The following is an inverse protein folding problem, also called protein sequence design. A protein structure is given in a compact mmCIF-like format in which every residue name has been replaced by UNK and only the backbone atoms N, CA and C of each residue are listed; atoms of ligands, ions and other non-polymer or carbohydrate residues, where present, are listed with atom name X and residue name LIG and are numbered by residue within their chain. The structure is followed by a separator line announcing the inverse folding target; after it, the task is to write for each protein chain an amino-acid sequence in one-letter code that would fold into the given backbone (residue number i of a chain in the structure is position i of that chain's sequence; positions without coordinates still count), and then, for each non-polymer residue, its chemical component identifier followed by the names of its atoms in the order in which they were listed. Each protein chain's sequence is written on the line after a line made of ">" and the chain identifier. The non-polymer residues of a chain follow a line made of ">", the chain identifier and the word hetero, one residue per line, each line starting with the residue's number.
data_IF_241285546336
#
_entry.id   IF_241285546336
#
_cell.length_a   1.000
_cell.length_b   1.000
_cell.length_c   1.000
_cell.angle_alpha   90.00
_cell.angle_beta   90.00
_cell.angle_gamma   90.00
#
_symmetry.space_group_name_H-M   'P 1'
#
loop_
_entity.id
_entity.type
_entity.pdbx_description
1 polymer ?
#
# COMPACT_ATOMS: atom_id res chain seq x y z
N UNK A 1 -7.37 5.68 -4.55
CA UNK A 1 -6.22 6.96 -5.41
C UNK A 1 -6.64 8.50 -4.53
N UNK A 2 -4.92 8.69 -4.36
CA UNK A 2 -5.08 9.94 -3.30
C UNK A 2 -3.97 10.80 -4.10
N UNK A 3 -4.64 11.91 -4.52
CA UNK A 3 -3.39 13.07 -5.46
C UNK A 3 -3.06 13.95 -4.51
N UNK A 4 -2.08 14.71 -3.86
CA UNK A 4 -1.73 15.36 -3.55
C UNK A 4 -0.82 16.50 -4.69
N UNK A 5 -1.90 18.03 -4.85
CA UNK A 5 -1.55 18.75 -5.61
C UNK A 5 -0.50 19.61 -5.33
N UNK A 6 -0.59 20.66 -4.11
CA UNK A 6 -0.06 21.31 -4.05
C UNK A 6 0.56 21.37 -2.41
N UNK A 7 1.13 21.99 -2.03
CA UNK A 7 1.51 22.63 -0.50
C UNK A 7 1.99 23.91 -0.52
N UNK A 8 0.70 24.47 0.00
CA UNK A 8 1.15 26.22 -0.16
C UNK A 8 1.20 26.71 1.45
N UNK A 9 2.11 27.54 1.29
CA UNK A 9 2.71 28.39 3.01
C UNK A 9 1.85 29.84 2.78
N UNK A 10 0.92 29.37 3.33
CA UNK A 10 -0.08 31.12 3.05
C UNK A 10 -0.09 31.83 4.57
N UNK A 11 0.82 32.61 4.46
CA UNK A 11 0.62 33.81 5.70
C UNK A 11 -0.24 34.63 5.72
N UNK A 12 -1.53 34.43 6.36
CA UNK A 12 -2.00 34.93 6.94
C UNK A 12 -1.72 36.62 7.54
N UNK A 13 -2.48 37.65 7.59
CA UNK A 13 -1.96 38.85 8.15
C UNK A 13 -1.79 38.19 9.82
N UNK A 14 -2.15 37.65 10.40
CA UNK A 14 -2.32 36.87 11.91
C UNK A 14 -1.66 35.48 12.30
N UNK A 15 -1.24 34.73 11.20
CA UNK A 15 -0.41 33.49 11.37
C UNK A 15 0.33 33.27 10.35
N UNK A 16 0.99 32.64 10.02
CA UNK A 16 1.27 31.71 8.79
C UNK A 16 0.81 30.12 8.88
N UNK A 17 0.54 29.85 8.16
CA UNK A 17 -1.31 28.63 7.93
C UNK A 17 -0.38 27.95 6.57
N UNK A 18 -0.04 26.57 6.74
CA UNK A 18 0.09 25.40 5.85
C UNK A 18 -1.56 25.05 5.00
N UNK A 19 -1.12 25.69 3.91
CA UNK A 19 -2.39 25.00 2.46
C UNK A 19 -2.23 23.81 2.64
N UNK A 20 -2.59 22.20 2.67
CA UNK A 20 -2.41 21.43 1.84
C UNK A 20 -3.71 21.12 1.08
N UNK A 21 -3.52 21.24 -0.12
CA UNK A 21 -4.31 20.76 -1.29
C UNK A 21 -4.39 19.62 -1.92
N UNK A 22 -5.42 18.51 -1.86
CA UNK A 22 -5.31 17.40 -2.33
C UNK A 22 -6.48 16.49 -3.06
N UNK A 23 -6.59 15.96 -3.50
CA UNK A 23 -7.61 15.18 -4.16
C UNK A 23 -7.92 13.78 -3.67
N UNK A 24 -9.50 13.40 -3.05
CA UNK A 24 -9.49 11.86 -3.09
C UNK A 24 -10.50 11.01 -3.74
N UNK A 25 -9.84 9.96 -4.46
CA UNK A 25 -11.11 9.29 -4.91
C UNK A 25 -12.14 8.51 -3.89
N UNK A 26 -13.77 8.62 -4.12
CA UNK A 26 -14.49 7.68 -2.83
C UNK A 26 -14.39 6.64 -3.64
N UNK A 27 -14.58 6.29 -4.91
CA UNK A 27 -14.65 5.38 -5.74
C UNK A 27 -13.46 4.67 -6.80
N UNK A 28 -12.74 4.12 -6.69
CA UNK A 28 -11.49 4.19 -6.55
C UNK A 28 -11.44 3.47 -8.28
N UNK A 29 -12.47 2.44 -8.50
CA UNK A 29 -13.67 1.38 -9.64
C UNK A 29 -13.83 2.62 -10.65
N UNK A 30 -13.99 4.23 -10.63
CA UNK A 30 -14.77 4.41 -10.98
C UNK A 30 -14.17 5.75 -12.31
N UNK A 31 -13.25 5.33 -12.15
CA UNK A 31 -11.99 6.12 -13.27
C UNK A 31 -11.85 7.44 -13.14
N UNK A 32 -11.74 8.00 -11.50
CA UNK A 32 -11.60 9.61 -11.35
C UNK A 32 -12.65 10.38 -11.58
N UNK A 33 -14.17 9.94 -11.81
CA UNK A 33 -15.19 10.60 -11.77
C UNK A 33 -15.51 11.14 -10.27
N UNK A 34 -15.23 10.15 -9.62
CA UNK A 34 -16.25 10.37 -8.18
C UNK A 34 -14.69 11.26 -7.39
N UNK A 35 -14.13 12.58 -7.64
CA UNK A 35 -13.35 13.20 -7.12
C UNK A 35 -14.21 14.14 -5.62
N UNK A 36 -13.11 14.41 -4.93
CA UNK A 36 -13.41 15.15 -3.69
C UNK A 36 -12.28 16.29 -3.72
N UNK A 37 -11.94 17.53 -4.07
CA UNK A 37 -11.31 18.48 -3.39
C UNK A 37 -11.13 18.48 -2.33
N UNK A 38 -10.26 18.50 -1.46
CA UNK A 38 -10.11 19.27 -0.24
C UNK A 38 -8.98 20.18 -0.10
N UNK A 39 -8.93 21.17 0.68
CA UNK A 39 -8.51 22.19 1.59
C UNK A 39 -7.91 22.64 2.70
N UNK A 40 -6.75 21.96 3.26
CA UNK A 40 -6.98 21.63 4.54
C UNK A 40 -5.66 22.86 5.20
N UNK A 41 -6.21 23.08 6.04
CA UNK A 41 -5.53 24.77 6.61
C UNK A 41 -5.46 24.38 7.94
N UNK A 42 -3.67 24.11 8.29
CA UNK A 42 -2.91 23.88 9.38
C UNK A 42 -2.33 24.55 10.03
N UNK A 43 -2.64 24.49 11.52
CA UNK A 43 -1.94 25.94 12.25
C UNK A 43 -1.42 25.20 13.54
N UNK A 44 0.61 25.38 13.75
CA UNK A 44 0.93 24.87 15.01
C UNK A 44 0.89 23.29 14.57
N UNK A 45 0.90 22.83 13.67
CA UNK A 45 0.37 21.67 13.30
C UNK A 45 -0.95 20.41 13.76
N UNK A 46 -1.92 21.79 14.07
CA UNK A 46 -3.47 21.34 14.10
C UNK A 46 -4.24 21.80 12.94
N UNK A 47 -5.46 20.90 12.57
CA UNK A 47 -6.26 21.50 11.62
C UNK A 47 -6.89 22.41 12.00
N UNK A 48 -6.81 23.42 11.31
CA UNK A 48 -7.50 24.75 11.46
C UNK A 48 -8.87 24.68 11.09
N UNK A 49 -8.97 24.92 9.66
CA UNK A 49 -10.11 24.93 8.64
C UNK A 49 -9.94 23.68 7.67
N UNK A 50 -11.14 22.87 7.38
CA UNK A 50 -11.22 22.34 6.17
C UNK A 50 -12.30 22.91 5.23
N UNK A 51 -11.90 22.63 3.72
CA UNK A 51 -13.05 22.94 2.75
C UNK A 51 -12.91 21.74 1.89
N UNK A 52 -14.74 20.89 2.13
CA UNK A 52 -14.39 19.85 0.91
C UNK A 52 -15.89 19.88 0.23
N UNK A 53 -15.39 19.36 -1.01
CA UNK A 53 -15.93 19.93 -2.08
C UNK A 53 -17.88 19.27 -2.13
N UNK A 54 -17.74 18.56 -1.51
CA UNK A 54 -19.22 17.56 -1.23
C UNK A 54 -19.56 18.96 -0.23
N UNK A 55 -19.09 19.09 0.88
CA UNK A 55 -19.97 19.98 1.80
C UNK A 55 -19.94 21.72 1.08
N UNK A 56 -19.09 21.92 0.35
CA UNK A 56 -19.28 23.15 -0.29
C UNK A 56 -19.03 24.68 0.74
N UNK A 57 -18.49 24.24 1.19
CA UNK A 57 -17.76 25.36 2.65
C UNK A 57 -16.71 24.96 3.43
N UNK A 58 -16.27 26.25 3.86
CA UNK A 58 -14.74 25.96 4.95
C UNK A 58 -15.58 25.72 6.25
N UNK A 59 -15.19 24.65 7.07
CA UNK A 59 -15.74 24.46 8.50
C UNK A 59 -13.87 24.67 9.33
N UNK A 60 -14.07 25.19 10.32
CA UNK A 60 -13.54 25.49 11.30
C UNK A 60 -13.12 24.89 12.61
N UNK A 61 -12.54 24.65 13.63
CA UNK A 61 -12.39 23.51 14.38
C UNK A 61 -12.12 24.29 15.85
N UNK A 62 -11.42 25.75 15.93
CA UNK A 62 -11.27 26.02 17.00
C UNK A 62 -11.93 27.63 16.83
N UNK A 63 -11.77 28.32 18.14
CA UNK A 63 -13.03 29.83 17.58
C UNK A 63 -12.20 30.69 16.68
N UNK A 64 -10.87 30.36 16.79
CA UNK A 64 -10.38 31.70 15.77
C UNK A 64 -10.22 31.17 14.45
N UNK A 65 -10.38 29.65 14.19
CA UNK A 65 -10.40 29.34 12.99
C UNK A 65 -11.65 29.42 12.40
N UNK A 66 -12.99 29.25 13.23
CA UNK A 66 -13.99 29.35 12.42
C UNK A 66 -14.45 30.90 12.27
N UNK A 67 -13.41 32.19 12.56
CA UNK A 67 -13.89 33.41 12.32
C UNK A 67 -12.96 33.08 10.79
N UNK A 68 -11.85 32.39 10.62
CA UNK A 68 -11.10 32.25 9.49
C UNK A 68 -12.20 31.63 8.31
N UNK A 69 -12.97 30.28 8.84
CA UNK A 69 -13.88 29.86 8.06
C UNK A 69 -15.14 31.17 7.45
N UNK A 70 -15.25 31.79 8.11
CA UNK A 70 -16.47 32.48 7.90
C UNK A 70 -16.24 33.36 6.71
N UNK A 71 -14.84 34.44 6.72
CA UNK A 71 -13.69 34.93 6.64
C UNK A 71 -13.62 34.16 4.90
N UNK A 72 -13.25 32.95 4.80
CA UNK A 72 -13.50 32.27 3.56
C UNK A 72 -14.57 31.56 2.99
N UNK A 73 -16.08 31.65 3.88
CA UNK A 73 -17.01 31.28 3.11
C UNK A 73 -17.94 33.11 2.58
N UNK A 74 -17.34 33.79 2.69
CA UNK A 74 -17.99 35.14 2.57
C UNK A 74 -17.13 35.47 1.44
N UNK A 75 -16.46 34.89 0.67
CA UNK A 75 -15.58 35.26 -0.06
C UNK A 75 -16.28 34.59 -1.66
N UNK A 76 -16.76 35.30 -2.57
CA UNK A 76 -17.34 34.72 -3.63
C UNK A 76 -16.55 33.78 -4.63
N UNK A 77 -15.60 35.30 -4.86
CA UNK A 77 -14.53 34.45 -5.94
C UNK A 77 -13.86 33.27 -5.29
N UNK A 78 -13.85 33.01 -4.39
CA UNK A 78 -13.08 31.65 -3.45
C UNK A 78 -13.54 30.58 -3.65
N UNK A 79 -14.81 30.57 -3.18
CA UNK A 79 -16.23 29.77 -3.61
C UNK A 79 -16.08 29.03 -4.46
N UNK A 80 -16.44 30.19 -5.65
CA UNK A 80 -16.60 29.99 -6.84
C UNK A 80 -15.36 28.87 -7.74
N UNK A 81 -14.45 29.84 -6.96
CA UNK A 81 -12.52 28.91 -7.30
C UNK A 81 -12.56 27.20 -6.70
N UNK A 82 -12.77 27.24 -6.15
CA UNK A 82 -12.96 25.56 -4.59
C UNK A 82 -13.81 25.01 -5.77
N UNK A 83 -15.40 25.34 -6.39
CA UNK A 83 -16.09 24.18 -7.10
C UNK A 83 -15.36 24.36 -8.52
N UNK A 84 -14.51 25.41 -9.10
CA UNK A 84 -14.08 24.30 -10.03
C UNK A 84 -13.12 23.63 -10.18
N UNK A 85 -12.10 23.70 -9.23
CA UNK A 85 -11.12 22.96 -8.73
C UNK A 85 -11.29 21.57 -8.86
N UNK A 86 -12.66 21.15 -8.33
CA UNK A 86 -12.88 19.86 -8.65
C UNK A 86 -12.70 18.81 -10.13
N UNK A 87 -13.40 19.98 -10.96
CA UNK A 87 -12.96 19.59 -12.29
C UNK A 87 -11.43 19.54 -13.10
N UNK A 88 -10.90 21.07 -12.94
CA UNK A 88 -10.36 21.54 -13.50
C UNK A 88 -8.36 20.80 -12.90
N UNK A 89 -8.64 20.96 -11.05
CA UNK A 89 -7.34 20.24 -11.17
C UNK A 89 -7.71 18.54 -10.49
N UNK A 90 -8.98 18.01 -9.73
CA UNK A 90 -8.81 16.69 -9.42
C UNK A 90 -9.61 15.88 -10.67
N UNK A 91 -10.49 16.45 -11.33
CA UNK A 91 -10.97 14.99 -12.25
C UNK A 91 -9.86 15.07 -13.43
N UNK A 92 -9.22 16.19 -13.81
CA UNK A 92 -8.23 16.29 -15.04
C UNK A 92 -7.03 15.86 -14.53
N UNK A 93 -6.72 16.00 -13.42
CA UNK A 93 -5.15 15.36 -13.10
C UNK A 93 -5.23 13.83 -12.45
N UNK A 94 -6.78 13.40 -12.47
CA UNK A 94 -7.00 11.48 -12.14
C UNK A 94 -7.01 10.88 -13.44
N UNK A 95 -7.21 11.78 -14.37
CA UNK A 95 -7.57 11.17 -16.12
C UNK A 95 -5.89 11.24 -16.40
N UNK A 96 -4.89 12.28 -16.12
CA UNK A 96 -3.68 11.80 -16.36
C UNK A 96 -2.77 10.68 -15.95
N UNK A 97 -3.39 10.48 -14.54
CA UNK A 97 -2.19 9.56 -13.28
C UNK A 97 -3.15 8.30 -13.17
N UNK A 98 -4.19 7.98 -13.69
CA UNK A 98 -4.66 6.37 -13.08
C UNK A 98 -4.00 5.66 -13.94
N UNK A 99 -3.22 5.89 -15.68
CA UNK A 99 -2.75 4.85 -16.00
C UNK A 99 -1.27 4.45 -15.20
N UNK A 100 -0.78 5.87 -14.86
CA UNK A 100 0.65 5.47 -13.81
C UNK A 100 0.70 5.22 -12.66
N UNK A 101 -0.80 5.34 -12.03
CA UNK A 101 -1.28 4.92 -10.40
C UNK A 101 -2.07 4.01 -10.64
N UNK A 102 -3.08 3.49 -10.86
CA UNK A 102 -4.26 2.91 -10.55
C UNK A 102 -4.14 1.32 -11.27
N UNK A 103 -3.49 1.88 -12.91
CA UNK A 103 -3.24 0.50 -13.59
C UNK A 103 -1.70 0.45 -14.16
N UNK A 104 -0.84 1.10 -13.02
CA UNK A 104 0.44 0.77 -13.23
C UNK A 104 0.85 -1.09 -12.98
N UNK A 105 0.56 -1.95 -13.94
CA UNK A 105 1.02 -2.81 -13.68
C UNK A 105 2.52 -3.27 -14.41
N UNK A 106 3.43 -3.42 -13.33
CA UNK A 106 4.62 -3.10 -13.91
C UNK A 106 5.46 -3.34 -12.57
N UNK A 107 5.98 -3.77 -11.31
CA UNK A 107 6.94 -3.70 -10.07
C UNK A 107 7.20 -5.27 -10.31
N UNK A 108 7.71 -5.71 -10.54
CA UNK A 108 8.71 -7.42 -10.33
C UNK A 108 8.47 -7.38 -8.74
N UNK A 109 7.63 -8.67 -8.37
CA UNK A 109 7.76 -9.02 -6.67
C UNK A 109 8.53 -9.80 -6.46
N UNK A 110 10.14 -9.33 -5.85
CA UNK A 110 11.08 -10.30 -5.65
C UNK A 110 10.74 -10.98 -4.66
N UNK A 111 10.39 -12.62 -4.35
CA UNK A 111 9.96 -12.94 -3.66
C UNK A 111 11.25 -14.19 -3.09
N UNK A 112 12.31 -13.79 -2.08
CA UNK A 112 13.34 -14.16 -1.31
C UNK A 112 12.77 -15.21 -0.08
N UNK A 113 13.27 -16.46 0.50
CA UNK A 113 12.83 -17.74 1.42
C UNK A 113 14.32 -17.60 1.96
N UNK A 114 14.41 -17.44 3.31
CA UNK A 114 15.61 -17.68 4.21
C UNK A 114 15.19 -18.57 5.77
N UNK A 115 15.96 -19.70 5.43
CA UNK A 115 16.01 -20.18 6.79
C UNK A 115 17.25 -19.49 7.81
N UNK A 116 16.75 -19.02 8.73
CA UNK A 116 17.85 -18.57 9.84
C UNK A 116 17.92 -19.74 10.87
N UNK A 117 18.99 -19.96 11.09
CA UNK A 117 19.38 -20.74 12.31
C UNK A 117 19.46 -20.56 14.00
N UNK A 118 19.05 -20.63 14.42
CA UNK A 118 19.30 -19.93 15.84
C UNK A 118 21.15 -19.78 15.89
N UNK A 119 21.82 -18.61 16.41
CA UNK A 119 22.78 -18.54 16.98
C UNK A 119 23.11 -18.94 18.26
N UNK A 120 23.26 -20.38 17.82
CA UNK A 120 23.55 -20.97 19.68
C UNK A 120 23.53 -22.70 19.36
N UNK A 121 24.40 -23.48 19.95
CA UNK A 121 23.94 -25.15 20.14
C UNK A 121 23.00 -25.71 20.75
N UNK A 122 21.86 -24.65 20.63
CA UNK A 122 20.37 -25.27 21.22
C UNK A 122 19.86 -25.26 20.35
N UNK A 123 18.39 -26.66 20.32
CA UNK A 123 17.42 -26.85 19.87
C UNK A 123 16.49 -25.94 19.86
N UNK A 124 16.98 -24.79 19.44
CA UNK A 124 15.41 -23.43 19.06
C UNK A 124 15.54 -23.65 17.99
N UNK A 125 14.07 -23.54 17.71
CA UNK A 125 13.04 -23.60 16.35
C UNK A 125 13.31 -23.06 15.18
N UNK A 126 13.80 -23.24 14.05
CA UNK A 126 13.87 -22.50 12.86
C UNK A 126 13.22 -21.52 12.50
N UNK A 127 13.66 -20.81 12.11
CA UNK A 127 12.47 -19.44 11.60
C UNK A 127 12.94 -19.53 10.02
N UNK A 128 11.71 -19.47 9.27
CA UNK A 128 11.63 -19.07 8.05
C UNK A 128 11.65 -17.90 7.91
N UNK A 129 12.16 -16.48 6.69
CA UNK A 129 11.78 -15.40 6.47
C UNK A 129 11.17 -15.24 4.90
N UNK A 130 9.82 -15.07 4.47
CA UNK A 130 9.66 -14.65 3.25
C UNK A 130 9.40 -13.12 3.32
N UNK A 131 10.58 -12.54 2.19
CA UNK A 131 10.45 -11.49 1.60
C UNK A 131 10.54 -11.00 0.91
N UNK A 132 9.21 -9.93 0.85
CA UNK A 132 8.10 -9.73 -0.79
C UNK A 132 9.00 -8.28 -1.23
N UNK A 133 9.22 -7.85 -2.19
CA UNK A 133 9.62 -6.78 -2.65
C UNK A 133 9.56 -6.36 -3.96
N UNK A 134 9.67 -4.74 -4.27
CA UNK A 134 9.32 -4.50 -5.15
C UNK A 134 7.61 -4.46 -5.66
N UNK A 135 6.76 -5.02 -4.80
CA UNK A 135 5.61 -5.11 -5.24
C UNK A 135 4.85 -3.41 -5.42
N UNK A 136 3.87 -3.14 -6.34
CA UNK A 136 2.91 -2.00 -6.52
C UNK A 136 1.36 -2.49 -7.17
N UNK A 137 0.57 -2.15 -6.58
CA UNK A 137 0.36 -0.96 -5.51
C UNK A 137 0.29 -1.70 -4.14
N UNK A 138 0.31 -1.27 -2.83
CA UNK A 138 0.22 -1.42 -1.25
C UNK A 138 -0.38 -2.73 -0.99
N UNK A 139 -1.56 -3.06 -1.36
CA UNK A 139 -1.87 -3.68 -0.80
C UNK A 139 -1.99 -5.21 -1.58
N UNK A 140 -1.02 -6.03 -0.60
CA UNK A 140 -0.72 -7.81 -0.85
C UNK A 140 -1.66 -8.32 0.67
N UNK A 141 -1.44 -9.55 0.23
CA UNK A 141 -1.51 -10.76 1.32
C UNK A 141 -0.75 -11.84 1.41
N UNK A 142 -0.01 -11.98 2.65
CA UNK A 142 0.96 -13.41 2.41
C UNK A 142 0.77 -14.13 3.59
N UNK A 143 0.83 -15.36 3.68
CA UNK A 143 0.10 -16.59 4.23
C UNK A 143 1.23 -17.57 4.18
N UNK A 144 1.36 -18.49 4.99
CA UNK A 144 2.40 -19.89 5.26
C UNK A 144 1.44 -20.70 5.00
N UNK A 145 1.63 -21.81 4.54
CA UNK A 145 0.91 -23.27 4.08
C UNK A 145 1.90 -24.32 4.67
N UNK A 146 1.57 -25.36 5.35
CA UNK A 146 1.78 -26.91 5.51
C UNK A 146 1.04 -27.38 5.00
N UNK A 147 1.91 -28.08 3.96
CA UNK A 147 0.96 -29.19 3.37
C UNK A 147 0.20 -28.63 2.59
N UNK A 148 0.03 -27.69 2.18
CA UNK A 148 -0.90 -27.06 1.32
C UNK A 148 -1.93 -26.34 2.27
N UNK A 149 -1.73 -26.89 4.09
CA UNK A 149 -3.10 -26.07 4.60
C UNK A 149 -2.82 -24.70 5.26
N UNK A 150 -3.29 -23.85 5.17
CA UNK A 150 -3.06 -22.73 5.58
C UNK A 150 -3.16 -22.35 6.96
N UNK A 151 -1.91 -21.60 7.67
CA UNK A 151 -1.13 -21.74 9.06
C UNK A 151 -0.90 -20.37 9.27
N UNK A 152 -1.42 -20.15 10.49
CA UNK A 152 -1.68 -18.85 11.31
C UNK A 152 -1.23 -18.78 12.82
N UNK A 153 -0.70 -19.88 13.41
CA UNK A 153 0.14 -19.60 14.61
C UNK A 153 1.77 -19.61 14.26
N UNK A 154 2.28 -18.94 15.03
CA UNK A 154 3.21 -19.03 14.81
C UNK A 154 4.07 -18.08 13.57
N UNK A 155 3.45 -17.11 13.43
CA UNK A 155 3.49 -16.32 11.98
C UNK A 155 3.80 -14.93 12.34
N UNK A 156 4.43 -14.19 12.35
CA UNK A 156 4.47 -12.88 12.48
C UNK A 156 5.00 -12.22 11.06
N UNK A 157 4.46 -10.74 10.70
CA UNK A 157 4.85 -9.86 9.51
C UNK A 157 4.85 -8.69 9.72
N UNK A 158 5.82 -8.57 9.28
CA UNK A 158 6.00 -6.77 9.38
C UNK A 158 4.97 -5.60 8.53
N UNK A 159 4.87 -4.68 9.22
CA UNK A 159 3.72 -3.34 8.01
C UNK A 159 4.41 -3.66 6.75
N UNK A 160 3.32 -3.16 6.08
CA UNK A 160 4.13 -3.19 4.23
C UNK A 160 4.36 -1.70 4.28
N UNK A 161 5.89 -1.24 3.68
CA UNK A 161 7.29 -0.60 3.99
C UNK A 161 7.16 -0.14 2.60
N UNK A 162 7.26 1.61 2.52
CA UNK A 162 7.42 1.76 1.13
C UNK A 162 9.33 2.18 0.50
N UNK A 163 9.97 1.40 -0.20
CA UNK A 163 10.79 1.58 -0.37
C UNK A 163 11.41 2.90 -0.95
N UNK A 164 10.64 4.39 -1.34
CA UNK A 164 11.39 5.38 -1.81
C UNK A 164 11.22 5.91 -3.36
N UNK A 165 10.99 4.79 -4.51
CA UNK A 165 10.95 4.44 -5.34
C UNK A 165 9.57 3.90 -6.01
N UNK A 166 8.39 4.62 -5.33
CA UNK A 166 7.46 3.85 -5.72
C UNK A 166 6.63 2.79 -5.34
N UNK A 167 7.62 1.78 -5.07
CA UNK A 167 7.21 0.27 -4.68
C UNK A 167 7.10 -0.05 -3.24
N UNK A 168 6.97 -0.78 -2.49
CA UNK A 168 6.45 -1.44 -1.25
C UNK A 168 7.40 -2.82 -1.68
N UNK A 169 7.55 -3.16 0.27
CA UNK A 169 8.28 -4.52 0.84
C UNK A 169 7.55 -4.62 2.00
N UNK A 170 7.71 -5.91 2.25
CA UNK A 170 6.80 -6.45 3.37
C UNK A 170 7.46 -8.06 3.81
N UNK A 171 7.83 -8.20 5.21
CA UNK A 171 8.41 -9.65 5.58
C UNK A 171 7.62 -10.07 5.93
N UNK A 172 7.52 -11.63 5.97
CA UNK A 172 6.67 -12.92 6.99
C UNK A 172 7.54 -13.85 7.27
N UNK A 173 7.70 -14.06 8.84
CA UNK A 173 8.04 -14.91 9.25
C UNK A 173 7.45 -16.46 10.13
N UNK A 174 7.77 -17.47 9.85
CA UNK A 174 7.33 -18.19 10.41
C UNK A 174 8.20 -19.07 11.38
N UNK A 175 7.90 -19.31 12.79
CA UNK A 175 8.78 -20.19 13.51
C UNK A 175 8.34 -22.08 13.27
N UNK A 176 9.35 -22.80 12.85
CA UNK A 176 9.00 -23.62 12.96
C UNK A 176 9.98 -25.04 12.81
N UNK A 177 9.19 -26.35 13.63
CA UNK A 177 10.37 -27.31 14.03
C UNK A 177 10.04 -28.69 12.60
N UNK A 178 11.32 -28.39 11.81
CA UNK A 178 11.30 -29.27 10.86
C UNK A 178 10.89 -30.84 10.91
N UNK A 179 9.65 -30.65 10.56
CA UNK A 179 9.85 -32.54 10.37
C UNK A 179 9.68 -33.23 8.75
N UNK A 180 10.10 -34.75 8.46
CA UNK A 180 10.47 -35.28 7.62
C UNK A 180 9.33 -35.45 6.81
N UNK A 181 9.70 -34.70 5.61
CA UNK A 181 8.90 -34.52 3.99
C UNK A 181 7.95 -33.82 4.56
N UNK A 182 7.59 -32.84 5.26
CA UNK A 182 6.95 -31.70 5.47
C UNK A 182 6.97 -30.73 4.68
N UNK A 183 6.17 -30.20 3.42
CA UNK A 183 6.17 -29.24 2.41
C UNK A 183 5.72 -27.90 3.34
N UNK A 184 6.59 -26.81 3.23
CA UNK A 184 6.81 -25.18 3.82
C UNK A 184 5.96 -24.47 3.13
N UNK A 185 5.25 -23.29 2.78
CA UNK A 185 5.26 -23.01 1.73
C UNK A 185 4.29 -21.70 1.86
N UNK A 186 5.47 -20.16 1.72
CA UNK A 186 4.72 -18.66 1.29
C UNK A 186 3.81 -18.42 0.02
N UNK A 187 2.57 -18.50 0.25
CA UNK A 187 1.46 -17.49 -0.55
C UNK A 187 1.57 -16.48 -0.30
N UNK A 188 1.50 -15.81 -1.85
CA UNK A 188 1.77 -14.14 -2.11
C UNK A 188 0.50 -13.95 -2.31
N UNK A 189 -0.38 -13.21 -2.56
CA UNK A 189 -1.44 -13.19 -3.46
C UNK A 189 -1.15 -11.13 -3.77
N UNK A 190 -0.90 -11.07 -4.80
CA UNK A 190 -0.72 -9.46 -5.20
C UNK A 190 -1.48 -9.49 -6.46
N UNK A 191 -1.74 -8.18 -7.25
CA UNK A 191 -2.29 -7.87 -8.42
C UNK A 191 -1.19 -7.91 -9.56
N UNK A 192 0.01 -7.52 -9.10
CA UNK A 192 1.18 -7.24 -10.31
C UNK A 192 1.31 -8.64 -10.79
N UNK A 193 1.15 -9.90 -9.69
CA UNK A 193 1.46 -11.04 -10.24
C UNK A 193 0.51 -11.77 -11.01
N UNK A 194 -0.95 -11.05 -11.20
CA UNK A 194 -1.96 -11.61 -11.88
C UNK A 194 -1.82 -10.56 -13.35
N UNK A 195 -1.16 -9.87 -13.34
CA UNK A 195 -1.03 -8.65 -14.58
C UNK A 195 -0.35 -9.20 -15.38
N UNK A 196 1.28 -10.01 -14.93
CA UNK A 196 2.50 -10.59 -15.85
C UNK A 196 1.73 -11.90 -16.35
N UNK A 197 0.83 -12.26 -16.37
CA UNK A 197 0.38 -13.55 -16.83
C UNK A 197 -1.18 -13.10 -17.79
N UNK A 198 -1.13 -12.14 -18.36
CA UNK A 198 -2.32 -12.00 -19.55
C UNK A 198 -2.36 -13.58 -20.45
N UNK A 199 -1.64 -14.68 -19.91
CA UNK A 199 -1.65 -15.94 -21.04
C UNK A 199 -1.51 -17.36 -20.05
N UNK A 200 -2.75 -17.50 -20.05
CA UNK A 200 -3.54 -18.53 -19.38
C UNK A 200 -3.79 -18.32 -17.47
N UNK A 201 -5.16 -18.96 -17.08
CA UNK A 201 -5.91 -19.07 -15.71
C UNK A 201 -5.09 -20.26 -15.01
N UNK A 202 -3.98 -19.37 -14.17
CA UNK A 202 -3.39 -20.60 -12.78
C UNK A 202 -3.68 -19.55 -11.42
N UNK A 203 -4.03 -20.25 -10.50
CA UNK A 203 -3.96 -19.71 -9.04
C UNK A 203 -2.20 -20.37 -9.04
N UNK A 204 -1.72 -18.96 -8.28
CA UNK A 204 0.00 -19.12 -8.47
C UNK A 204 -0.10 -19.40 -6.36
N UNK A 205 0.31 -20.72 -5.97
CA UNK A 205 0.85 -20.99 -4.93
C UNK A 205 2.39 -21.14 -5.22
N UNK A 206 3.38 -20.41 -4.43
CA UNK A 206 4.58 -20.48 -4.77
C UNK A 206 4.98 -21.30 -3.75
N UNK A 207 5.17 -22.03 -4.28
CA UNK A 207 5.73 -23.52 -3.08
C UNK A 207 6.94 -23.68 -2.63
N UNK A 208 7.32 -23.62 -1.69
CA UNK A 208 8.63 -23.59 -1.08
C UNK A 208 8.58 -24.91 -0.97
N UNK A 209 9.41 -25.83 -1.08
CA UNK A 209 9.82 -27.39 -0.69
C UNK A 209 11.09 -27.87 -0.16
N UNK A 210 10.37 -27.35 1.21
CA UNK A 210 12.42 -27.74 1.59
C UNK A 210 12.93 -29.14 1.69
N UNK A 211 12.83 -29.92 1.34
CA UNK A 211 13.28 -32.05 0.99
C UNK A 211 14.74 -31.35 2.10
N UNK A 212 14.51 -31.71 3.76
CA UNK A 212 15.44 -31.81 4.51
C UNK A 212 16.57 -32.74 4.01
N UNK A 213 17.25 -33.22 3.07
CA UNK A 213 18.41 -34.31 2.74
C UNK A 213 19.35 -34.31 4.39
N UNK A 214 19.94 -35.29 4.49
CA UNK A 214 20.43 -35.04 5.60
C UNK A 214 22.41 -34.61 5.26
N UNK A 215 22.78 -34.10 4.43
CA UNK A 215 23.98 -33.61 4.32
C UNK A 215 24.21 -32.28 4.15
N UNK A 216 25.62 -31.66 4.51
CA UNK A 216 25.50 -30.52 5.05
C UNK A 216 25.91 -29.69 4.05
N UNK A 217 25.13 -29.56 3.07
CA UNK A 217 24.79 -28.35 2.03
C UNK A 217 24.00 -28.58 1.33
N UNK A 218 23.06 -27.53 1.69
CA UNK A 218 21.36 -27.24 1.57
C UNK A 218 21.77 -26.52 0.34
N UNK A 219 21.38 -27.25 -0.95
CA UNK A 219 21.48 -25.94 -2.13
C UNK A 219 19.87 -25.12 -2.15
N UNK A 220 20.16 -23.74 -2.48
CA UNK A 220 18.60 -22.86 -2.71
C UNK A 220 18.00 -23.56 -4.17
N UNK A 221 16.71 -24.47 -4.37
CA UNK A 221 16.31 -24.44 -5.15
C UNK A 221 14.86 -23.98 -5.32
N UNK A 222 15.12 -23.12 -6.26
CA UNK A 222 13.72 -22.25 -6.17
C UNK A 222 12.95 -22.93 -7.79
N UNK A 223 12.03 -23.94 -6.82
CA UNK A 223 11.31 -24.45 -7.90
C UNK A 223 9.66 -23.90 -8.14
N UNK A 224 9.43 -23.24 -9.72
CA UNK A 224 8.92 -23.26 -10.42
C UNK A 224 8.15 -24.42 -10.81
N UNK A 225 6.85 -24.88 -9.55
CA UNK A 225 6.17 -25.60 -9.83
C UNK A 225 5.03 -25.30 -10.69
N UNK A 226 4.63 -25.36 -12.02
CA UNK A 226 3.91 -25.80 -13.19
C UNK A 226 2.94 -26.81 -12.71
N UNK A 227 2.01 -26.34 -11.72
CA UNK A 227 1.06 -27.54 -12.40
C UNK A 227 0.15 -27.31 -13.16
N UNK A 228 0.02 -28.01 -14.57
CA UNK A 228 -0.82 -28.10 -15.38
C UNK A 228 -2.11 -29.28 -15.02
N UNK A 229 -3.31 -28.47 -15.42
CA UNK A 229 -4.10 -29.32 -14.85
C UNK A 229 -4.30 -30.69 -15.52
N UNK A 230 -5.12 -31.79 -14.52
CA UNK A 230 -5.32 -32.98 -14.40
C UNK A 230 -6.64 -32.48 -15.68
#
# INVERSE_FOLDING_TARGET
>A
MRIILLLEIVCTPINTILALWHCRSIAPQNEGKDMVFFVKNVFNQKLCTIYDSRVGKYIGFAEHCIKDADHFNNQAWKMRLRRIQVETVCRYNARLFIKSTLERNGTFCLISTLQKKPEGDFEAGSMLECSVWGFFPKEVSVSWLRDGVEVTTDVASTDVMANGDWSYQLHSYLEFTPRKWERVTCRVDHRSLRAAFFSRDLLHDIIVSIATSNSSSLHHDVHFLNYGPI
#
